data_IF_645761424600
#
_entry.id   IF_645761424600
#
_cell.length_a   1.000
_cell.length_b   1.000
_cell.length_c   1.000
_cell.angle_alpha   90.00
_cell.angle_beta   90.00
_cell.angle_gamma   90.00
#
_symmetry.space_group_name_H-M   'P 1'
#
loop_
_entity.id
_entity.type
_entity.pdbx_description
1 polymer ?
#
# COMPACT_ATOMS: atom_id res chain seq x y z
N UNK A 1 -20.01 4.61 -37.20
CA UNK A 1 -20.36 4.09 -38.42
C UNK A 1 -20.23 2.20 -37.58
N UNK A 2 -20.94 1.55 -38.41
CA UNK A 2 -21.35 0.03 -37.20
C UNK A 2 -19.55 -0.41 -36.94
N UNK A 3 -18.99 -0.06 -37.59
CA UNK A 3 -17.51 -0.78 -37.81
C UNK A 3 -16.86 0.08 -36.11
N UNK A 4 -16.71 0.92 -36.33
CA UNK A 4 -16.35 1.80 -34.83
C UNK A 4 -17.08 1.06 -33.41
N UNK A 5 -18.58 0.69 -33.62
CA UNK A 5 -19.18 0.07 -32.67
C UNK A 5 -18.89 -1.30 -32.43
N UNK A 6 -18.59 -2.05 -33.39
CA UNK A 6 -17.65 -3.36 -33.36
C UNK A 6 -16.67 -3.27 -32.58
N UNK A 7 -15.52 -2.64 -33.18
CA UNK A 7 -13.93 -2.64 -32.41
C UNK A 7 -14.29 -2.43 -31.09
N UNK A 8 -14.90 -1.20 -30.75
CA UNK A 8 -14.88 -0.78 -28.98
C UNK A 8 -15.88 -2.06 -28.16
N UNK A 9 -16.80 -2.95 -29.04
CA UNK A 9 -17.73 -4.11 -28.30
C UNK A 9 -16.18 -4.91 -28.00
N UNK A 10 -15.61 -5.40 -29.21
CA UNK A 10 -14.33 -5.99 -29.17
C UNK A 10 -13.45 -6.04 -28.13
N UNK A 11 -12.63 -4.47 -27.93
CA UNK A 11 -12.15 -3.92 -27.35
C UNK A 11 -12.64 -4.14 -25.45
N UNK A 12 -13.70 -3.77 -25.43
CA UNK A 12 -14.33 -4.41 -24.14
C UNK A 12 -14.70 -5.26 -23.55
N UNK A 13 -14.80 -6.27 -24.62
CA UNK A 13 -14.90 -7.69 -24.08
C UNK A 13 -13.15 -8.28 -24.19
N UNK A 14 -12.37 -8.09 -24.85
CA UNK A 14 -11.06 -8.98 -24.36
C UNK A 14 -10.30 -8.24 -22.79
N UNK A 15 -10.65 -6.36 -22.56
CA UNK A 15 -10.51 -6.08 -21.40
C UNK A 15 -11.37 -6.76 -20.15
N UNK A 16 -12.81 -7.06 -20.18
CA UNK A 16 -13.20 -8.16 -19.45
C UNK A 16 -12.81 -9.63 -19.37
N UNK A 17 -12.51 -10.05 -20.26
CA UNK A 17 -11.64 -11.21 -20.17
C UNK A 17 -10.25 -11.13 -19.27
N UNK A 18 -9.84 -10.30 -19.72
CA UNK A 18 -8.51 -10.04 -19.02
C UNK A 18 -8.81 -9.80 -17.46
N UNK A 19 -9.83 -9.20 -17.14
CA UNK A 19 -9.77 -8.31 -15.57
C UNK A 19 -10.23 -9.84 -15.08
N UNK A 20 -11.00 -10.44 -15.73
CA UNK A 20 -11.82 -11.45 -15.33
C UNK A 20 -10.71 -12.63 -15.02
N UNK A 21 -9.54 -13.11 -15.82
CA UNK A 21 -8.86 -14.05 -15.38
C UNK A 21 -7.74 -13.15 -14.61
N UNK A 22 -7.37 -12.02 -14.06
CA UNK A 22 -6.29 -11.08 -13.20
C UNK A 22 -6.75 -11.65 -11.87
N UNK A 23 -8.56 -11.38 -11.82
CA UNK A 23 -8.90 -11.75 -10.44
C UNK A 23 -9.34 -12.93 -10.18
N UNK A 24 -9.29 -13.73 -10.59
CA UNK A 24 -9.50 -15.48 -10.54
C UNK A 24 -7.79 -15.93 -10.18
N UNK A 25 -6.67 -15.18 -10.98
CA UNK A 25 -5.67 -15.31 -10.67
C UNK A 25 -5.54 -14.96 -9.32
N UNK A 26 -5.82 -13.83 -8.88
CA UNK A 26 -5.16 -13.30 -7.98
C UNK A 26 -5.59 -14.17 -6.46
N UNK A 27 -7.00 -14.43 -6.75
CA UNK A 27 -7.52 -15.21 -6.01
C UNK A 27 -6.82 -16.62 -5.60
N UNK A 28 -6.71 -16.95 -6.80
CA UNK A 28 -5.98 -18.34 -6.54
C UNK A 28 -4.48 -18.67 -5.63
N UNK A 29 -3.76 -17.52 -6.07
CA UNK A 29 -2.63 -17.07 -5.32
C UNK A 29 -2.52 -16.63 -4.18
N UNK A 30 -3.34 -16.03 -3.57
CA UNK A 30 -4.01 -15.42 -2.22
C UNK A 30 -4.17 -16.47 -1.27
N UNK A 31 -4.91 -17.59 -1.45
CA UNK A 31 -5.17 -18.77 -0.63
C UNK A 31 -4.20 -19.29 -0.38
N UNK A 32 -3.44 -20.04 -1.30
CA UNK A 32 -1.87 -20.95 -1.24
C UNK A 32 -0.65 -19.90 0.22
N UNK A 33 -0.98 -18.89 -0.52
CA UNK A 33 0.04 -17.86 0.18
C UNK A 33 -0.17 -17.57 1.86
N UNK A 34 -1.08 -17.22 2.02
CA UNK A 34 -2.53 -17.24 3.18
C UNK A 34 -2.27 -18.34 3.62
N UNK A 35 -2.17 -19.59 3.56
CA UNK A 35 -2.00 -20.98 3.87
C UNK A 35 -0.81 -21.27 4.86
N UNK A 36 0.33 -20.78 3.88
CA UNK A 36 2.14 -20.78 3.98
C UNK A 36 2.22 -19.21 5.01
N UNK A 37 1.68 -18.22 5.33
CA UNK A 37 2.00 -17.34 5.44
C UNK A 37 2.21 -17.79 7.56
N UNK A 38 0.55 -18.44 7.74
CA UNK A 38 0.17 -18.20 8.98
C UNK A 38 1.13 -19.67 9.67
N UNK A 39 1.58 -20.68 9.44
CA UNK A 39 2.37 -21.87 9.59
C UNK A 39 3.58 -21.48 9.78
N UNK A 40 4.85 -20.22 9.10
CA UNK A 40 5.34 -19.48 9.12
C UNK A 40 6.12 -18.17 10.35
N UNK A 41 4.29 -17.74 10.51
CA UNK A 41 4.71 -16.95 11.55
C UNK A 41 4.83 -17.76 12.58
N UNK A 42 4.35 -18.90 12.84
CA UNK A 42 4.32 -18.99 14.17
C UNK A 42 5.65 -19.97 14.05
N UNK A 43 6.36 -20.34 13.17
CA UNK A 43 7.71 -20.98 13.62
C UNK A 43 8.47 -20.03 13.65
N UNK A 44 8.69 -18.51 13.08
CA UNK A 44 9.59 -17.76 13.74
C UNK A 44 9.32 -16.76 15.08
N UNK A 45 7.83 -17.38 15.77
CA UNK A 45 7.89 -17.00 16.67
C UNK A 45 8.08 -17.87 18.26
N UNK A 46 8.17 -19.43 17.41
CA UNK A 46 8.52 -20.77 18.03
C UNK A 46 9.88 -20.27 19.03
N UNK A 47 10.25 -20.20 20.25
CA UNK A 47 11.41 -20.39 20.96
C UNK A 47 12.12 -21.65 20.90
N UNK A 48 11.62 -22.63 19.81
CA UNK A 48 12.29 -23.59 20.01
C UNK A 48 13.47 -23.68 18.68
N UNK A 49 12.83 -23.19 17.96
CA UNK A 49 13.73 -22.61 16.40
C UNK A 49 14.65 -21.45 16.25
N UNK A 50 16.31 -21.45 16.65
CA UNK A 50 16.78 -20.76 16.58
C UNK A 50 18.00 -20.94 15.77
N UNK A 51 19.01 -19.60 15.53
CA UNK A 51 20.62 -19.67 14.67
C UNK A 51 19.72 -19.81 12.97
N UNK A 52 20.59 -20.57 12.24
CA UNK A 52 20.50 -20.55 10.91
C UNK A 52 19.04 -20.94 10.49
N UNK A 53 18.51 -21.84 10.83
CA UNK A 53 16.77 -21.84 11.04
C UNK A 53 15.85 -21.00 10.65
N UNK A 54 15.94 -20.03 12.12
CA UNK A 54 14.79 -18.80 12.34
C UNK A 54 15.10 -18.14 11.13
N UNK A 55 16.58 -17.66 10.60
CA UNK A 55 17.06 -16.69 9.49
C UNK A 55 16.31 -16.83 8.12
N UNK A 56 16.43 -18.33 8.06
CA UNK A 56 15.58 -19.29 6.52
C UNK A 56 14.13 -18.61 6.72
N UNK A 57 13.44 -19.04 8.06
CA UNK A 57 12.09 -18.94 7.99
C UNK A 57 12.04 -17.35 8.10
N UNK A 58 12.46 -16.29 8.65
CA UNK A 58 12.46 -14.98 8.20
C UNK A 58 12.67 -14.48 6.42
N UNK A 59 13.20 -15.35 6.02
CA UNK A 59 13.15 -14.95 4.28
C UNK A 59 12.00 -15.45 3.78
N UNK A 60 11.89 -16.58 4.51
CA UNK A 60 10.61 -17.16 3.91
C UNK A 60 9.29 -16.57 4.24
N UNK A 61 9.08 -15.84 5.15
CA UNK A 61 8.18 -14.99 5.76
C UNK A 61 7.86 -13.64 5.24
N UNK A 62 9.17 -13.01 4.58
CA UNK A 62 9.87 -11.70 3.81
C UNK A 62 8.88 -11.81 2.68
N UNK A 63 9.60 -13.46 2.05
CA UNK A 63 8.85 -13.33 0.34
C UNK A 63 7.83 -13.70 0.29
N UNK A 64 6.86 -14.48 0.87
CA UNK A 64 5.37 -14.64 1.25
C UNK A 64 4.64 -13.57 1.40
N UNK A 65 5.36 -12.13 2.47
CA UNK A 65 4.32 -11.22 2.76
C UNK A 65 4.99 -10.01 1.41
N UNK A 66 5.69 -10.16 0.76
CA UNK A 66 6.41 -9.67 -0.77
C UNK A 66 5.04 -10.29 -2.00
N UNK A 67 4.75 -11.62 -1.91
CA UNK A 67 4.17 -11.98 -3.14
C UNK A 67 2.87 -11.87 -2.33
N UNK A 68 1.86 -11.51 -1.49
CA UNK A 68 0.36 -11.33 -1.33
C UNK A 68 0.64 -9.73 -1.33
N UNK A 69 1.47 -8.89 -1.17
CA UNK A 69 1.10 -7.53 -1.52
C UNK A 69 1.37 -7.25 -3.25
N UNK A 70 2.21 -8.27 -3.42
CA UNK A 70 1.96 -8.03 -4.94
C UNK A 70 0.76 -8.60 -5.83
N UNK A 71 0.19 -9.42 -5.47
CA UNK A 71 -1.13 -10.23 -5.66
C UNK A 71 -2.65 -9.04 -5.14
N UNK A 72 -2.01 -8.42 -4.48
CA UNK A 72 -2.89 -7.29 -3.41
C UNK A 72 -3.07 -6.15 -4.26
N UNK A 73 -1.98 -5.51 -4.82
CA UNK A 73 -2.03 -4.69 -6.13
C UNK A 73 -2.22 -4.70 -7.18
N UNK A 74 -1.90 -6.41 -7.83
CA UNK A 74 -2.69 -6.54 -9.26
C UNK A 74 -4.51 -6.30 -9.06
N UNK A 75 -4.24 -7.02 -7.75
CA UNK A 75 -6.13 -6.89 -7.83
C UNK A 75 -7.08 -5.29 -7.53
N UNK A 76 -6.37 -4.91 -6.87
CA UNK A 76 -6.26 -3.10 -6.95
C UNK A 76 -6.29 -2.31 -8.05
N UNK A 77 -5.40 -2.71 -9.61
CA UNK A 77 -5.16 -2.61 -10.13
C UNK A 77 -6.80 -2.58 -11.00
N UNK A 78 -7.02 -3.90 -11.01
CA UNK A 78 -8.06 -4.64 -11.78
C UNK A 78 -9.42 -3.64 -11.48
N UNK A 79 -9.42 -3.42 -10.03
CA UNK A 79 -10.80 -2.60 -9.34
C UNK A 79 -10.83 -1.24 -10.04
N UNK A 80 -9.56 -0.33 -10.01
CA UNK A 80 -9.42 0.57 -11.06
C UNK A 80 -9.82 0.41 -12.38
N UNK A 81 -9.59 -0.31 -13.18
CA UNK A 81 -9.23 -0.13 -14.53
C UNK A 81 -11.13 -0.49 -15.09
N UNK A 82 -11.89 -1.21 -13.71
CA UNK A 82 -13.39 -1.38 -13.91
C UNK A 82 -13.97 -0.59 -13.09
N UNK A 83 -13.95 1.21 -12.90
CA UNK A 83 -14.55 2.01 -12.29
C UNK A 83 -15.28 1.53 -11.08
N UNK A 84 -15.10 -0.04 -10.33
CA UNK A 84 -15.43 -0.77 -9.56
C UNK A 84 -14.95 -0.35 -7.75
N UNK A 85 -14.03 0.43 -8.06
CA UNK A 85 -13.15 1.27 -6.98
C UNK A 85 -14.34 2.65 -5.93
N UNK A 86 -15.05 1.54 -4.95
CA UNK A 86 -15.91 2.87 -4.48
C UNK A 86 -15.11 2.98 -3.13
N UNK A 87 -15.64 4.38 -3.17
CA UNK A 87 -14.55 5.02 -2.05
C UNK A 87 -15.71 5.09 -0.39
N UNK A 88 -14.96 4.47 0.36
CA UNK A 88 -15.78 4.27 1.61
C UNK A 88 -15.39 5.49 2.07
N UNK A 89 -15.76 6.26 2.57
CA UNK A 89 -15.40 7.88 3.42
C UNK A 89 -15.82 7.73 4.53
N UNK A 90 -15.52 7.75 5.88
CA UNK A 90 -15.83 8.23 6.62
C UNK A 90 -14.96 9.76 7.65
N UNK A 91 -15.94 9.98 8.27
CA UNK A 91 -15.42 11.44 9.65
C UNK A 91 -14.06 10.93 10.23
N UNK A 92 -13.19 11.34 10.06
CA UNK A 92 -11.68 10.58 10.16
C UNK A 92 -10.86 11.91 10.88
N UNK A 93 -9.40 11.84 12.02
CA UNK A 93 -9.08 12.70 12.51
C UNK A 93 -7.82 12.31 11.57
N UNK A 94 -7.10 12.78 10.58
CA UNK A 94 -6.08 12.49 9.58
C UNK A 94 -4.43 12.36 10.36
N UNK A 95 -4.72 13.43 11.12
CA UNK A 95 -3.93 13.24 11.94
C UNK A 95 -3.12 12.73 12.57
N UNK A 96 -3.72 11.95 13.61
CA UNK A 96 -4.13 10.51 14.45
C UNK A 96 -3.51 9.05 13.44
N UNK A 97 -4.27 9.47 12.01
CA UNK A 97 -3.69 8.64 11.42
C UNK A 97 -2.10 8.71 10.82
N UNK A 98 -1.60 10.01 9.82
CA UNK A 98 -0.78 10.43 9.78
C UNK A 98 0.41 9.85 11.25
N UNK A 99 0.34 10.06 12.07
CA UNK A 99 1.21 9.97 12.82
C UNK A 99 1.33 8.46 13.41
N UNK A 100 -0.08 7.62 13.45
CA UNK A 100 0.27 6.25 13.03
C UNK A 100 1.08 5.64 11.96
N UNK A 101 1.14 5.94 11.00
CA UNK A 101 2.48 5.78 9.93
C UNK A 101 3.64 6.09 10.36
N UNK A 102 3.87 7.23 10.62
CA UNK A 102 5.46 7.80 11.03
C UNK A 102 5.65 6.90 12.26
N UNK A 103 5.12 6.24 13.11
CA UNK A 103 5.61 5.41 14.03
C UNK A 103 5.59 4.21 13.73
N UNK A 104 5.05 3.72 12.87
CA UNK A 104 5.12 2.25 11.98
C UNK A 104 6.89 2.64 11.37
N UNK A 105 6.83 3.45 10.61
CA UNK A 105 8.05 3.50 9.72
C UNK A 105 9.06 4.12 10.38
N UNK A 106 8.71 4.78 11.57
CA UNK A 106 10.37 5.29 12.62
C UNK A 106 11.57 4.03 12.39
N UNK A 107 10.45 2.89 12.79
CA UNK A 107 11.64 1.71 13.47
C UNK A 107 12.44 1.50 12.01
N UNK A 108 11.99 1.13 11.06
CA UNK A 108 12.73 1.30 9.78
C UNK A 108 13.46 2.26 9.81
N UNK A 109 12.98 3.99 9.84
CA UNK A 109 13.71 4.79 9.40
C UNK A 109 15.45 4.92 10.26
N UNK A 110 15.39 4.30 11.63
CA UNK A 110 16.09 4.12 12.47
C UNK A 110 16.89 3.25 12.61
N UNK A 111 16.62 1.89 12.15
CA UNK A 111 17.36 1.11 11.08
C UNK A 111 18.34 1.24 10.41
N UNK A 112 18.06 2.39 9.28
CA UNK A 112 19.08 3.09 8.38
C UNK A 112 19.50 4.15 9.00
N UNK A 113 19.56 4.99 9.86
CA UNK A 113 19.99 5.98 10.59
C UNK A 113 19.64 6.99 9.78
N UNK A 114 18.01 7.25 9.31
CA UNK A 114 17.47 8.35 8.74
C UNK A 114 16.18 9.24 8.82
N UNK A 115 16.97 10.06 9.48
CA UNK A 115 16.09 11.25 10.24
C UNK A 115 14.92 11.08 9.14
N UNK A 116 13.56 10.87 10.07
CA UNK A 116 12.44 11.14 9.69
C UNK A 116 11.42 11.70 10.73
N UNK A 117 11.56 13.04 9.81
CA UNK A 117 10.64 14.56 10.60
C UNK A 117 9.31 14.22 9.62
N UNK A 118 8.60 15.17 10.89
CA UNK A 118 6.87 15.69 10.87
C UNK A 118 6.89 16.81 11.09
N UNK A 119 5.33 17.81 10.37
CA UNK A 119 5.52 19.18 10.10
C UNK A 119 4.22 18.82 10.01
N UNK A 120 3.63 19.87 10.88
CA UNK A 120 1.70 20.14 10.55
C UNK A 120 0.95 18.70 11.56
N UNK A 121 1.50 17.71 12.17
CA UNK A 121 0.62 16.78 12.82
C UNK A 121 0.57 17.32 14.20
N UNK A 122 0.31 18.22 14.95
CA UNK A 122 0.27 18.43 16.23
C UNK A 122 -1.19 18.96 16.82
N UNK A 123 -1.95 19.71 15.74
CA UNK A 123 -3.26 19.20 16.17
C UNK A 123 -4.10 17.88 15.07
N UNK A 124 -5.63 17.86 15.89
CA UNK A 124 -6.19 17.06 15.20
C UNK A 124 -7.43 17.84 14.25
N UNK A 125 -7.27 17.36 13.13
CA UNK A 125 -7.81 17.38 11.86
C UNK A 125 -8.99 16.60 11.37
N UNK A 126 -10.42 17.43 11.56
CA UNK A 126 -11.53 16.29 11.25
C UNK A 126 -12.11 15.81 9.39
N UNK A 127 -11.49 15.49 8.54
CA UNK A 127 -12.47 14.90 7.35
C UNK A 127 -12.95 13.76 6.78
N UNK A 128 -13.65 13.75 6.00
CA UNK A 128 -14.18 13.09 5.34
C UNK A 128 -13.16 12.20 4.49
N UNK A 129 -12.83 10.92 4.79
CA UNK A 129 -11.73 10.14 3.88
C UNK A 129 -12.23 8.53 4.12
N UNK A 130 -11.65 7.81 3.01
CA UNK A 130 -10.72 6.25 3.14
C UNK A 130 -9.66 6.10 3.79
N UNK A 131 -9.96 5.63 4.92
CA UNK A 131 -8.83 5.10 5.79
C UNK A 131 -7.94 4.07 4.99
N UNK A 132 -8.47 3.09 4.31
CA UNK A 132 -7.80 2.28 3.51
C UNK A 132 -6.96 2.81 2.11
N UNK A 133 -7.93 3.43 1.46
CA UNK A 133 -6.81 4.42 0.59
C UNK A 133 -5.92 5.33 0.86
N UNK A 134 -5.97 6.01 1.91
CA UNK A 134 -4.81 6.87 2.92
C UNK A 134 -3.88 5.87 3.16
N UNK A 135 -4.15 5.27 3.90
CA UNK A 135 -3.29 3.81 4.09
C UNK A 135 -2.29 3.24 3.37
N UNK A 136 -3.10 3.15 2.20
CA UNK A 136 -2.39 2.39 0.79
C UNK A 136 -1.09 4.00 0.25
N UNK A 137 -1.98 5.07 0.09
CA UNK A 137 -0.93 5.87 -0.21
C UNK A 137 0.16 6.41 0.52
N UNK A 138 -0.50 6.77 2.08
CA UNK A 138 1.02 7.30 2.41
C UNK A 138 2.23 6.01 2.86
N UNK A 139 1.38 4.51 2.98
CA UNK A 139 2.40 4.03 3.47
C UNK A 139 3.34 3.32 2.02
N UNK A 140 2.81 3.61 0.15
CA UNK A 140 3.56 3.93 -0.54
C UNK A 140 4.84 4.80 -0.98
N UNK A 141 4.20 6.21 -0.36
CA UNK A 141 5.17 6.91 -0.31
C UNK A 141 6.51 6.79 0.74
N UNK A 142 5.85 7.00 1.95
CA UNK A 142 6.85 6.63 3.00
C UNK A 142 7.68 5.26 2.77
N UNK A 143 7.23 4.00 2.49
CA UNK A 143 8.18 3.01 1.65
C UNK A 143 9.08 3.12 0.77
N UNK A 144 8.53 4.10 0.14
CA UNK A 144 9.61 4.56 -1.36
C UNK A 144 10.60 5.65 -0.64
N UNK A 145 10.21 6.48 0.04
CA UNK A 145 11.34 7.49 0.69
C UNK A 145 12.01 6.70 1.50
N UNK A 146 11.79 6.19 2.15
CA UNK A 146 13.10 5.35 3.12
C UNK A 146 13.64 4.09 2.52
N UNK A 147 13.07 4.06 0.85
CA UNK A 147 14.06 2.62 0.40
C UNK A 147 15.03 3.69 -0.90
N UNK A 148 14.76 5.11 -0.81
CA UNK A 148 15.73 5.58 -2.32
C UNK A 148 16.16 6.52 -1.31
N UNK A 149 16.33 6.98 -0.38
CA UNK A 149 16.96 7.66 0.53
C UNK A 149 18.37 6.76 1.75
N UNK A 150 19.45 7.84 1.43
CA UNK A 150 20.50 6.78 1.51
C UNK A 150 20.72 6.65 2.98
N UNK A 151 21.30 5.94 3.86
CA UNK A 151 21.48 5.46 5.06
C UNK A 151 22.35 7.09 5.51
N UNK A 152 21.65 7.76 6.88
CA UNK A 152 21.97 8.49 7.23
C UNK A 152 21.40 10.09 6.64
N UNK A 153 20.54 9.93 5.65
CA UNK A 153 19.96 10.88 5.05
C UNK A 153 18.25 11.39 5.91
N UNK A 154 18.21 12.11 5.07
CA UNK A 154 16.35 12.82 6.17
C UNK A 154 15.24 12.70 4.77
N UNK A 155 13.97 12.30 5.74
CA UNK A 155 12.63 11.96 4.88
C UNK A 155 11.86 12.95 6.23
N UNK A 156 11.39 13.71 5.10
CA UNK A 156 10.42 15.12 5.95
C UNK A 156 8.70 14.31 5.19
N UNK A 157 8.07 14.24 6.53
CA UNK A 157 6.53 14.25 6.08
C UNK A 157 5.70 15.66 6.68
N UNK A 158 5.19 16.18 6.01
CA UNK A 158 4.68 17.94 6.33
C UNK A 158 3.13 17.43 5.89
N UNK A 159 2.19 18.17 6.72
CA UNK A 159 0.74 18.08 6.32
C UNK A 159 0.27 19.75 6.70
N UNK A 160 -0.59 20.40 5.68
CA UNK A 160 -0.81 21.53 5.72
C UNK A 160 -2.01 21.61 5.07
N UNK A 161 -2.64 22.89 5.34
CA UNK A 161 -4.63 22.94 4.98
C UNK A 161 -3.87 24.36 3.61
N UNK A 162 -4.32 23.72 2.62
CA UNK A 162 -4.32 24.91 1.78
C UNK A 162 -5.70 25.50 0.97
N UNK A 163 -5.65 26.37 0.35
CA UNK A 163 -6.85 26.89 0.02
C UNK A 163 -6.99 26.23 -1.34
N UNK A 164 -8.29 26.18 -2.11
CA UNK A 164 -8.43 25.55 -3.12
C UNK A 164 -7.66 26.45 -4.47
N UNK A 165 -7.23 27.57 -3.88
CA UNK A 165 -6.81 28.80 -5.10
C UNK A 165 -4.85 28.23 -4.76
N UNK A 166 -4.53 28.33 -3.70
CA UNK A 166 -3.25 27.39 -3.78
C UNK A 166 -3.07 26.21 -4.50
N UNK A 167 -4.06 25.17 -4.31
CA UNK A 167 -3.79 23.95 -4.59
C UNK A 167 -3.88 24.27 -6.34
N UNK A 168 -4.42 24.93 -6.94
CA UNK A 168 -4.50 25.04 -8.36
C UNK A 168 -3.09 25.63 -9.11
N UNK A 169 -2.53 25.74 -8.14
CA UNK A 169 -1.18 26.64 -8.72
C UNK A 169 0.45 25.71 -8.48
N UNK A 170 -0.38 24.92 -7.33
CA UNK A 170 0.84 23.49 -7.15
C UNK A 170 0.76 22.38 -8.03
N UNK A 171 -0.28 22.58 -8.94
CA UNK A 171 -0.84 21.24 -9.87
C UNK A 171 -1.02 21.81 -11.37
N UNK A 172 -0.40 23.32 -11.69
CA UNK A 172 -0.41 23.43 -12.80
C UNK A 172 1.08 23.29 -13.43
#
# INVERSE_FOLDING_TARGET
TRRAKLEKEQEQRVNRMNMSFFANISHEFRTPLTMISGPVTQLCESPKIEGENKQLLYIVQRSVGRMLRLVNQLMDFNKLENDTLKLRVKRTDIISQLQRFVDIFRINANEKGIALNTYGLEDTFLMWLDVDKLDKIVGNLLSNALKFTPNGGKVELCFDVITREEAARLFT
#
